data_IF_593062690716
#
_entry.id   IF_593062690716
#
_cell.length_a   1.000
_cell.length_b   1.000
_cell.length_c   1.000
_cell.angle_alpha   90.00
_cell.angle_beta   90.00
_cell.angle_gamma   90.00
#
_symmetry.space_group_name_H-M   'P 1'
#
loop_
_entity.id
_entity.type
_entity.pdbx_description
1 polymer ?
#
# COMPACT_ATOMS: atom_id res chain seq x y z
N UNK A 1 -1.02 -16.62 -16.08
CA UNK A 1 -2.09 -16.28 -14.82
C UNK A 1 -0.84 -16.40 -13.79
N UNK A 2 -0.71 -15.12 -13.12
CA UNK A 2 0.40 -15.05 -11.89
C UNK A 2 -0.89 -15.64 -10.49
N UNK A 3 0.65 -16.32 -10.16
CA UNK A 3 -0.30 -16.18 -8.47
C UNK A 3 -0.65 -15.27 -7.84
N UNK A 4 -1.12 -15.52 -6.75
CA UNK A 4 -1.14 -14.32 -5.99
C UNK A 4 0.16 -14.13 -4.83
N UNK A 5 0.77 -15.01 -5.08
CA UNK A 5 2.39 -15.04 -4.42
C UNK A 5 3.52 -13.88 -5.19
N UNK A 6 3.21 -14.07 -6.81
CA UNK A 6 3.58 -13.48 -7.51
C UNK A 6 3.99 -12.56 -7.12
N UNK A 7 2.43 -12.03 -7.64
CA UNK A 7 2.06 -10.67 -7.41
C UNK A 7 2.36 -9.68 -6.12
N UNK A 8 2.04 -10.53 -5.05
CA UNK A 8 2.21 -9.71 -3.76
C UNK A 8 3.80 -9.84 -3.53
N UNK A 9 4.86 -10.62 -4.36
CA UNK A 9 5.91 -10.78 -3.77
C UNK A 9 6.24 -9.56 -5.17
N UNK A 10 6.15 -9.34 -6.53
CA UNK A 10 6.65 -8.06 -7.22
C UNK A 10 6.00 -6.49 -6.91
N UNK A 11 4.76 -6.50 -5.86
CA UNK A 11 4.03 -5.23 -5.29
C UNK A 11 5.26 -5.08 -4.40
N UNK A 12 5.54 -5.87 -3.51
CA UNK A 12 6.45 -5.44 -2.42
C UNK A 12 7.94 -5.08 -3.36
N UNK A 13 8.72 -5.84 -4.27
CA UNK A 13 9.66 -5.60 -4.83
C UNK A 13 9.91 -4.05 -5.83
N UNK A 14 8.83 -3.55 -6.00
CA UNK A 14 8.20 -2.39 -6.78
C UNK A 14 7.84 -1.44 -5.82
N UNK A 15 7.78 -1.95 -4.57
CA UNK A 15 7.36 -0.30 -4.10
C UNK A 15 8.36 -0.02 -2.96
N UNK A 16 8.66 1.14 -2.57
CA UNK A 16 9.50 1.72 -1.47
C UNK A 16 9.08 1.27 -0.20
N UNK A 17 7.53 1.10 0.47
CA UNK A 17 6.82 1.11 1.87
C UNK A 17 6.24 0.23 1.61
N UNK A 18 5.81 -1.26 2.46
CA UNK A 18 5.12 -2.09 2.66
C UNK A 18 4.78 -2.12 4.34
N UNK A 19 3.53 -2.62 4.43
CA UNK A 19 3.09 -2.84 5.87
C UNK A 19 1.71 -3.89 6.20
N UNK A 20 1.56 -4.66 7.48
CA UNK A 20 0.32 -4.73 7.61
C UNK A 20 -0.23 -3.83 7.96
N UNK A 21 -1.33 -3.14 7.55
CA UNK A 21 -1.90 -2.60 8.19
C UNK A 21 -3.62 -2.46 8.47
N UNK A 22 -4.53 -2.12 9.54
CA UNK A 22 -5.65 -1.46 9.80
C UNK A 22 -6.37 -0.22 9.22
N UNK A 23 -6.62 0.04 7.69
CA UNK A 23 -7.79 0.90 7.65
C UNK A 23 -8.48 1.43 8.37
N UNK A 24 -8.54 2.64 9.32
CA UNK A 24 -8.88 3.58 10.25
C UNK A 24 -10.03 4.76 10.01
N UNK A 25 -9.39 5.25 8.41
CA UNK A 25 -10.86 6.12 7.95
C UNK A 25 -10.45 6.77 6.94
N UNK A 26 -10.54 7.34 6.59
CA UNK A 26 -10.89 8.14 5.27
C UNK A 26 -11.41 9.60 5.26
N UNK A 27 -10.60 10.70 4.46
CA UNK A 27 -11.17 12.14 4.34
C UNK A 27 -10.85 11.96 2.86
N UNK A 28 -12.70 12.56 1.98
CA UNK A 28 -12.23 12.92 0.64
C UNK A 28 -11.50 14.58 0.87
N UNK A 29 -10.47 14.67 -0.46
CA UNK A 29 -9.66 15.59 -0.06
C UNK A 29 -9.94 16.73 -1.24
N UNK A 30 -9.96 16.09 -2.25
CA UNK A 30 -10.25 16.97 -3.13
C UNK A 30 -11.34 16.25 -4.27
N UNK A 31 -12.51 16.64 -5.31
CA UNK A 31 -12.72 16.32 -6.55
C UNK A 31 -12.29 17.11 -7.79
N UNK A 32 -12.45 16.18 -8.89
CA UNK A 32 -12.07 16.82 -10.68
C UNK A 32 -12.64 16.16 -11.36
N UNK A 33 -14.07 16.65 -12.00
CA UNK A 33 -14.67 15.64 -13.02
C UNK A 33 -15.40 14.04 -12.26
N UNK A 34 -14.51 13.51 -12.91
CA UNK A 34 -15.05 11.62 -12.36
C UNK A 34 -14.31 10.98 -11.77
N UNK A 35 -13.28 11.61 -11.08
CA UNK A 35 -12.17 11.60 -10.11
C UNK A 35 -12.18 12.22 -8.31
N UNK A 36 -11.95 11.34 -7.78
CA UNK A 36 -11.91 11.89 -6.42
C UNK A 36 -10.52 11.55 -5.64
N UNK A 37 -9.64 12.49 -5.24
CA UNK A 37 -8.85 11.86 -4.23
C UNK A 37 -9.14 11.78 -2.77
N UNK A 38 -9.03 10.71 -2.63
CA UNK A 38 -8.98 10.39 -0.67
C UNK A 38 -7.59 10.60 -0.08
N UNK A 39 -7.68 10.92 1.00
CA UNK A 39 -6.40 10.90 2.14
C UNK A 39 -6.98 9.76 2.85
N UNK A 40 -6.52 8.21 2.78
CA UNK A 40 -6.45 7.58 3.59
C UNK A 40 -5.89 7.01 4.93
N UNK A 41 -6.43 6.88 6.07
CA UNK A 41 -5.45 7.15 7.49
C UNK A 41 -5.99 5.23 7.97
N UNK A 42 -4.64 4.97 8.33
CA UNK A 42 -4.34 3.70 8.92
C UNK A 42 -3.63 3.23 9.67
N UNK A 43 -3.90 2.18 10.62
CA UNK A 43 -2.65 1.74 11.71
C UNK A 43 -1.75 0.66 11.26
N UNK A 44 -0.65 0.80 11.86
CA UNK A 44 0.30 -0.33 11.41
C UNK A 44 0.09 -1.36 12.38
N UNK A 45 0.10 -2.32 12.08
CA UNK A 45 0.02 -3.52 12.73
C UNK A 45 1.49 -3.88 12.76
N UNK A 46 1.98 -3.96 11.52
CA UNK A 46 3.35 -5.07 11.49
C UNK A 46 3.85 -4.34 10.14
N UNK A 47 5.67 -4.18 10.39
CA UNK A 47 5.90 -3.35 9.68
C UNK A 47 6.72 -4.46 8.41
N UNK A 48 7.00 -4.19 6.92
CA UNK A 48 7.45 -5.16 6.56
C UNK A 48 8.62 -4.46 5.73
N UNK A 49 8.44 -3.70 4.94
CA UNK A 49 9.19 -2.25 3.77
C UNK A 49 9.45 -1.36 4.24
N UNK A 50 10.63 -0.83 4.16
CA UNK A 50 10.81 1.18 4.04
C UNK A 50 10.74 1.44 6.11
N UNK A 51 10.46 2.55 5.86
CA UNK A 51 10.42 3.63 7.14
C UNK A 51 9.21 3.32 7.33
N UNK A 52 8.72 2.37 8.66
CA UNK A 52 7.33 2.83 8.87
C UNK A 52 7.21 3.29 10.02
N UNK A 53 6.13 3.97 10.23
CA UNK A 53 5.28 4.13 11.67
C UNK A 53 4.55 3.44 11.84
N UNK A 54 3.89 4.40 13.52
CA UNK A 54 3.11 3.08 13.58
C UNK A 54 1.86 3.40 13.39
N UNK A 55 1.54 4.73 12.20
CA UNK A 55 0.50 5.30 11.43
C UNK A 55 0.58 5.58 10.39
N UNK A 56 -0.06 5.65 9.79
CA UNK A 56 0.37 6.09 7.98
C UNK A 56 -0.71 7.44 7.66
N UNK A 57 -0.58 7.87 6.78
CA UNK A 57 -1.48 8.37 5.73
C UNK A 57 -1.25 8.76 4.17
N UNK A 58 -1.89 8.42 3.52
CA UNK A 58 -2.15 8.17 1.76
C UNK A 58 -3.02 8.78 0.99
N UNK A 59 -2.62 9.18 -0.02
CA UNK A 59 -3.13 9.66 -1.08
C UNK A 59 -3.44 8.41 -1.81
N UNK A 60 -4.66 8.17 -2.07
CA UNK A 60 -5.66 7.69 -2.72
C UNK A 60 -7.01 8.14 -3.62
N UNK A 61 -6.38 7.87 -5.30
CA UNK A 61 -7.70 8.03 -6.31
C UNK A 61 -8.43 7.03 -6.36
N UNK A 62 -9.86 7.21 -6.72
CA UNK A 62 -11.30 6.54 -7.17
C UNK A 62 -12.12 7.32 -8.17
N UNK A 63 -12.59 6.51 -8.20
CA UNK A 63 -13.57 7.28 -8.71
C UNK A 63 -14.71 7.92 -8.18
N UNK A 64 -15.64 8.73 -8.77
CA UNK A 64 -16.91 9.38 -8.07
C UNK A 64 -17.79 8.71 -7.70
N UNK A 65 -18.05 8.58 -6.18
CA UNK A 65 -19.01 7.47 -5.71
C UNK A 65 -18.46 6.47 -5.77
N UNK A 66 -17.17 6.40 -5.66
CA UNK A 66 -16.44 4.81 -4.47
C UNK A 66 -16.02 5.66 -3.49
N UNK A 67 -15.65 4.72 -2.90
CA UNK A 67 -15.31 5.24 -1.28
C UNK A 67 -14.11 4.09 -0.98
N UNK A 68 -12.83 4.38 -0.87
CA UNK A 68 -11.71 3.62 0.04
C UNK A 68 -12.30 2.54 0.53
N UNK A 69 -12.04 1.34 0.57
CA UNK A 69 -13.04 0.31 1.72
C UNK A 69 -11.93 0.26 3.18
N UNK A 70 -12.97 0.54 4.07
CA UNK A 70 -12.72 0.54 5.82
C UNK A 70 -12.67 -1.11 5.66
N UNK A 71 -11.63 -2.14 5.18
CA UNK A 71 -11.93 -3.07 5.48
C UNK A 71 -12.16 -3.58 7.54
N UNK A 72 -12.77 -4.67 7.68
CA UNK A 72 -12.63 -4.89 9.86
C UNK A 72 -11.40 -5.22 9.63
N UNK A 73 -11.02 -6.18 8.26
CA UNK A 73 -9.85 -7.08 8.60
C UNK A 73 -8.37 -6.31 8.29
N UNK A 74 -7.31 -6.43 9.08
CA UNK A 74 -6.20 -6.14 8.16
C UNK A 74 -6.02 -6.37 6.86
N UNK A 75 -4.91 -5.46 5.83
CA UNK A 75 -4.35 -6.09 4.87
C UNK A 75 -3.18 -5.85 4.50
N UNK A 76 -2.05 -6.14 3.87
CA UNK A 76 -1.01 -5.67 3.41
C UNK A 76 -1.06 -4.88 2.22
N UNK A 77 -0.80 -3.73 2.95
CA UNK A 77 -0.58 -2.19 2.05
C UNK A 77 0.80 -1.91 1.21
N UNK A 78 0.84 -1.67 -0.20
CA UNK A 78 2.23 -1.68 -0.72
C UNK A 78 2.04 0.11 -1.11
N UNK A 79 2.96 0.79 -0.95
CA UNK A 79 2.56 2.49 -1.51
C UNK A 79 4.14 2.54 -1.82
N UNK A 80 4.02 3.85 -2.65
CA UNK A 80 5.27 4.60 -2.83
C UNK A 80 5.12 5.91 -2.58
N UNK A 81 6.19 6.71 -2.46
CA UNK A 81 6.19 7.93 -1.84
C UNK A 81 6.61 8.97 -2.51
N UNK A 82 6.34 10.10 -2.65
CA UNK A 82 7.21 11.00 -3.13
C UNK A 82 8.07 11.76 -1.93
N UNK A 83 8.53 13.06 -2.35
CA UNK A 83 8.87 14.04 -0.83
C UNK A 83 8.16 14.00 -0.04
N UNK A 84 6.81 14.17 0.23
CA UNK A 84 6.15 15.04 0.73
C UNK A 84 4.72 13.80 1.16
N UNK A 85 4.69 12.85 0.72
CA UNK A 85 3.54 12.22 1.17
C UNK A 85 3.72 10.47 0.48
N UNK A 86 3.04 9.50 1.20
CA UNK A 86 2.62 8.12 0.62
C UNK A 86 1.34 8.72 -0.65
N UNK A 87 1.36 7.49 -1.25
CA UNK A 87 0.13 7.46 -2.71
C UNK A 87 -0.27 5.89 -2.58
N UNK A 88 -0.60 5.61 -3.14
CA UNK A 88 -1.57 4.09 -3.38
C UNK A 88 -1.32 4.01 -4.96
N UNK A 89 -0.22 3.21 -5.11
CA UNK A 89 0.10 3.29 -6.47
C UNK A 89 -1.08 2.92 -8.02
N UNK A 90 -1.97 1.97 -7.45
CA UNK A 90 -3.02 1.51 -8.22
C UNK A 90 -3.07 -0.05 -8.17
N UNK A 91 -4.15 -0.64 -8.73
CA UNK A 91 -3.99 -1.68 -8.91
C UNK A 91 -3.13 -3.03 -8.00
N UNK A 92 -3.69 -3.94 -7.35
CA UNK A 92 -2.64 -4.81 -6.70
C UNK A 92 -1.58 -4.47 -5.53
N UNK A 93 -1.88 -3.28 -5.21
CA UNK A 93 -1.25 -2.47 -3.93
C UNK A 93 -1.60 -2.94 -2.36
N UNK A 94 -2.86 -3.81 -2.89
CA UNK A 94 -3.31 -4.35 -1.74
C UNK A 94 -3.74 -5.60 -1.59
N UNK A 95 -3.32 -6.30 -0.65
CA UNK A 95 -3.83 -7.72 -0.49
C UNK A 95 -4.28 -7.95 0.65
N UNK A 96 -4.86 -9.75 0.93
CA UNK A 96 -5.42 -9.87 2.12
C UNK A 96 -4.50 -10.39 3.73
N UNK A 97 -4.33 -10.08 4.46
CA UNK A 97 -3.25 -10.12 5.12
C UNK A 97 -3.81 -11.78 6.04
N UNK A 98 -3.86 -12.46 5.59
CA UNK A 98 -3.74 -14.18 5.98
C UNK A 98 -2.66 -14.18 6.12
N UNK A 99 -2.57 -15.26 7.79
CA UNK A 99 -1.13 -15.89 7.97
C UNK A 99 0.11 -16.41 6.66
N UNK A 100 -0.72 -17.53 5.75
CA UNK A 100 0.48 -17.34 4.10
C UNK A 100 1.10 -16.07 4.04
N UNK A 101 0.32 -15.20 3.65
CA UNK A 101 0.42 -14.44 2.74
C UNK A 101 1.29 -13.25 3.61
N UNK A 102 1.42 -13.02 5.03
CA UNK A 102 2.65 -12.10 5.95
C UNK A 102 3.06 -12.87 6.09
N UNK A 103 3.57 -13.89 6.24
CA UNK A 103 4.78 -15.17 5.58
C UNK A 103 5.51 -15.02 4.71
N UNK A 104 5.34 -15.31 3.92
CA UNK A 104 5.05 -15.03 2.32
C UNK A 104 5.90 -13.06 2.05
N UNK A 105 5.40 -12.26 2.43
CA UNK A 105 5.76 -10.80 2.24
C UNK A 105 7.02 -10.58 3.38
N UNK A 106 6.91 -10.82 4.60
CA UNK A 106 7.90 -11.12 5.67
C UNK A 106 9.16 -11.57 5.01
N UNK A 107 9.04 -12.77 4.71
CA UNK A 107 10.29 -13.19 3.92
C UNK A 107 10.65 -12.57 2.19
N UNK A 108 9.46 -12.34 1.71
CA UNK A 108 10.32 -11.56 0.90
C UNK A 108 10.65 -10.00 1.02
N UNK A 109 9.83 -9.21 1.96
CA UNK A 109 10.73 -7.84 2.48
C UNK A 109 12.50 -8.24 3.19
N UNK A 110 12.68 -9.38 3.62
CA UNK A 110 14.03 -9.61 4.11
C UNK A 110 14.97 -9.96 3.13
N UNK A 111 15.00 -10.04 2.04
CA UNK A 111 15.81 -10.75 1.23
C UNK A 111 15.94 -9.11 -0.25
N UNK A 112 15.26 -7.74 0.36
CA UNK A 112 15.56 -6.76 -0.52
C UNK A 112 16.60 -5.39 -0.30
N UNK A 113 17.08 -5.15 -1.43
CA UNK A 113 17.78 -4.17 -1.22
C UNK A 113 17.43 -3.28 -0.49
N UNK A 114 18.11 -2.81 0.42
CA UNK A 114 17.89 -1.59 1.03
C UNK A 114 18.34 -0.05 0.59
N UNK A 115 19.26 -0.45 -0.50
CA UNK A 115 19.87 1.14 -1.53
C UNK A 115 18.67 1.09 -2.98
N UNK A 116 18.02 -0.06 -2.60
CA UNK A 116 16.81 0.14 -3.81
C UNK A 116 16.32 1.77 -3.87
N UNK A 117 16.37 2.29 -4.68
CA UNK A 117 16.11 3.98 -4.96
C UNK A 117 15.11 3.97 -6.38
N UNK A 118 14.81 3.19 -7.28
CA UNK A 118 14.18 2.84 -8.53
C UNK A 118 13.04 1.67 -8.34
N UNK A 119 11.83 2.03 -8.32
CA UNK A 119 10.53 1.33 -8.19
C UNK A 119 9.82 1.28 -9.33
N UNK A 120 9.66 -0.11 -9.76
CA UNK A 120 8.61 0.12 -11.17
C UNK A 120 7.09 0.47 -11.32
N UNK A 121 6.62 0.51 -9.90
CA UNK A 121 5.42 0.95 -10.11
C UNK A 121 4.84 2.33 -9.48
N UNK A 122 5.83 3.41 -9.28
CA UNK A 122 6.17 4.44 -8.24
C UNK A 122 6.61 5.24 -9.89
N UNK A 123 5.67 6.18 -9.95
CA UNK A 123 6.07 7.65 -10.49
C UNK A 123 7.29 8.46 -10.44
N UNK A 124 7.56 8.19 -11.42
CA UNK A 124 9.39 9.57 -11.01
C UNK A 124 9.60 11.00 -10.88
#
# INVERSE_FOLDING_TARGET
MYSQNEALKDAIFQTPYSAVVKVTGFEKFSEHEEDVLFKVQAEVIQKLRGDVGSEITFSMYGELGDEPNIHHDPVILTLCHDKDTYYWPGTGAEFEANQENILYAQETAAHLDIEQHHFAHCSE
#
